data_IF_270846582475
#
_entry.id   IF_270846582475
#
_cell.length_a   1.000
_cell.length_b   1.000
_cell.length_c   1.000
_cell.angle_alpha   90.00
_cell.angle_beta   90.00
_cell.angle_gamma   90.00
#
_symmetry.space_group_name_H-M   'P 1'
#
loop_
_entity.id
_entity.type
_entity.pdbx_description
1 polymer ?
#
# COMPACT_ATOMS: atom_id res chain seq x y z
N UNK A 1 -6.71 -14.80 -21.97
CA UNK A 1 -6.57 -13.45 -22.22
C UNK A 1 -6.32 -12.36 -22.17
N UNK A 2 -5.98 -11.12 -22.18
CA UNK A 2 -4.68 -9.92 -21.45
C UNK A 2 -6.42 -9.29 -21.22
N UNK A 3 -7.88 -9.41 -21.93
CA UNK A 3 -8.98 -8.30 -21.35
C UNK A 3 -9.61 -9.07 -20.53
N UNK A 4 -9.04 -10.11 -20.47
CA UNK A 4 -10.00 -10.86 -18.80
C UNK A 4 -9.36 -10.76 -17.29
N UNK A 5 -7.86 -10.94 -17.75
CA UNK A 5 -7.29 -10.01 -17.06
C UNK A 5 -6.94 -8.96 -16.19
N UNK A 6 -7.23 -8.15 -17.19
CA UNK A 6 -7.85 -6.54 -17.01
C UNK A 6 -8.93 -6.58 -16.48
N UNK A 7 -10.00 -6.99 -16.89
CA UNK A 7 -11.44 -6.19 -16.63
C UNK A 7 -11.87 -7.22 -14.63
N UNK A 8 -10.71 -7.84 -14.17
CA UNK A 8 -10.59 -8.48 -12.77
C UNK A 8 -10.44 -7.18 -11.83
N UNK A 9 -8.69 -7.03 -12.03
CA UNK A 9 -8.46 -5.70 -11.58
C UNK A 9 -9.29 -4.60 -11.70
N UNK A 10 -9.80 -4.44 -13.02
CA UNK A 10 -10.60 -2.68 -13.33
C UNK A 10 -11.84 -2.48 -12.67
N UNK A 11 -12.72 -3.90 -12.32
CA UNK A 11 -13.70 -4.03 -11.25
C UNK A 11 -13.44 -2.88 -10.24
N UNK A 12 -12.65 -3.37 -9.49
CA UNK A 12 -12.23 -2.33 -8.37
C UNK A 12 -12.77 -1.13 -8.46
N UNK A 13 -12.18 -0.07 -9.82
CA UNK A 13 -12.48 0.87 -10.06
C UNK A 13 -13.61 1.76 -10.11
N UNK A 14 -14.79 0.50 -9.94
CA UNK A 14 -16.14 1.26 -10.45
C UNK A 14 -16.71 1.50 -8.95
N UNK A 15 -16.02 1.56 -7.89
CA UNK A 15 -16.41 1.50 -6.68
C UNK A 15 -16.07 2.86 -6.51
N UNK A 16 -14.83 3.56 -6.95
CA UNK A 16 -14.49 4.83 -7.19
C UNK A 16 -15.38 5.73 -7.91
N UNK A 17 -16.56 5.39 -8.86
CA UNK A 17 -17.10 6.14 -9.64
C UNK A 17 -18.31 7.28 -8.84
N UNK A 18 -17.97 8.26 -9.20
CA UNK A 18 -19.21 9.08 -8.46
C UNK A 18 -18.16 10.11 -7.42
N UNK A 19 -17.22 9.59 -7.18
CA UNK A 19 -16.03 10.33 -6.00
C UNK A 19 -15.94 11.82 -6.83
N UNK A 20 -15.78 12.16 -7.79
CA UNK A 20 -15.50 13.38 -8.50
C UNK A 20 -16.63 14.40 -7.85
N UNK A 21 -17.75 13.95 -8.08
CA UNK A 21 -18.76 14.39 -7.86
C UNK A 21 -19.44 15.61 -6.59
N UNK A 22 -18.44 15.19 -5.80
CA UNK A 22 -18.65 15.47 -4.29
C UNK A 22 -17.88 16.57 -4.40
N UNK A 23 -17.55 17.72 -5.50
CA UNK A 23 -16.93 18.89 -5.43
C UNK A 23 -15.38 19.27 -4.63
N UNK A 24 -15.29 18.17 -3.57
CA UNK A 24 -13.91 18.16 -3.04
C UNK A 24 -12.63 17.52 -4.19
N UNK A 25 -11.39 18.32 -3.48
CA UNK A 25 -10.28 18.53 -3.94
C UNK A 25 -9.78 17.01 -4.32
N UNK A 26 -9.18 16.40 -5.42
CA UNK A 26 -9.20 14.96 -5.11
C UNK A 26 -7.55 14.84 -4.58
N UNK A 27 -7.45 13.44 -3.74
CA UNK A 27 -6.77 13.19 -3.00
C UNK A 27 -5.75 11.98 -3.55
N UNK A 28 -4.50 12.50 -3.05
CA UNK A 28 -3.27 11.75 -3.80
C UNK A 28 -2.63 11.16 -2.76
N UNK A 29 -2.30 10.04 -2.55
CA UNK A 29 -1.14 9.62 -1.81
C UNK A 29 0.16 9.96 -1.48
N UNK A 30 0.70 10.39 -3.29
CA UNK A 30 2.04 10.97 -3.32
C UNK A 30 2.09 12.32 -2.49
N UNK A 31 0.66 13.22 -2.75
CA UNK A 31 1.07 14.42 -2.49
C UNK A 31 0.87 14.47 -0.89
N UNK A 32 0.10 13.78 -0.34
CA UNK A 32 0.24 13.16 1.07
C UNK A 32 1.44 12.77 1.76
N UNK A 33 1.90 11.71 1.22
CA UNK A 33 3.41 11.42 1.74
C UNK A 33 4.28 12.09 1.70
N UNK A 34 4.32 13.62 0.69
CA UNK A 34 5.08 14.40 0.62
C UNK A 34 4.90 15.18 1.87
N UNK A 35 3.79 15.67 2.40
CA UNK A 35 3.11 16.87 2.80
C UNK A 35 3.43 16.23 4.76
N UNK A 36 3.64 15.27 5.03
CA UNK A 36 3.40 14.33 6.28
C UNK A 36 4.85 14.61 6.53
N UNK A 37 5.69 14.55 5.68
CA UNK A 37 7.47 15.02 5.90
C UNK A 37 7.86 16.17 5.90
N UNK A 38 6.88 17.33 5.62
CA UNK A 38 7.63 18.39 5.48
C UNK A 38 7.70 19.26 6.82
N UNK A 39 8.61 19.45 6.93
CA UNK A 39 8.87 20.53 8.14
C UNK A 39 8.33 22.00 8.69
N UNK A 40 8.09 22.01 7.55
CA UNK A 40 6.86 23.53 8.10
C UNK A 40 5.38 23.20 8.07
N UNK A 41 5.62 21.61 7.61
CA UNK A 41 3.94 21.07 7.98
C UNK A 41 3.81 20.60 8.60
N UNK A 42 2.76 20.86 10.11
CA UNK A 42 3.10 20.52 11.61
C UNK A 42 1.47 19.22 11.60
N UNK A 43 0.94 19.18 10.74
CA UNK A 43 -0.19 17.88 10.49
C UNK A 43 0.65 16.71 9.90
N UNK A 44 0.98 15.81 10.80
CA UNK A 44 0.95 14.16 10.95
C UNK A 44 -0.01 14.09 11.55
N UNK A 45 -0.18 13.14 10.26
CA UNK A 45 -1.61 12.44 10.06
C UNK A 45 -1.02 10.92 9.72
N UNK A 46 -2.62 10.20 9.83
CA UNK A 46 -2.67 8.45 9.41
C UNK A 46 -3.23 8.66 8.46
N UNK A 47 -2.79 7.50 7.00
CA UNK A 47 -3.81 7.69 6.10
C UNK A 47 -4.51 6.25 6.76
N UNK A 48 -5.72 6.12 7.03
CA UNK A 48 -6.71 5.03 7.28
C UNK A 48 -7.25 4.23 5.81
N UNK A 49 -6.65 3.02 5.75
CA UNK A 49 -6.84 2.44 3.90
C UNK A 49 -7.73 1.61 5.11
N UNK A 50 -9.22 1.39 5.26
CA UNK A 50 -10.22 0.64 5.65
C UNK A 50 -11.13 0.16 4.23
N UNK A 51 -11.77 -1.59 4.64
CA UNK A 51 -12.68 -1.98 4.10
C UNK A 51 -13.39 -3.26 5.08
N UNK A 52 -15.09 -2.73 4.14
CA UNK A 52 -15.75 -3.63 4.62
C UNK A 52 -15.24 -5.51 4.09
N UNK A 53 -15.06 -6.52 4.89
CA UNK A 53 -15.63 -7.46 5.21
C UNK A 53 -16.20 -8.09 3.70
N UNK A 54 -17.66 -7.45 3.63
CA UNK A 54 -18.14 -8.30 2.76
C UNK A 54 -17.70 -7.63 1.17
N UNK A 55 -16.83 -6.82 1.18
CA UNK A 55 -16.48 -6.01 -0.66
C UNK A 55 -14.79 -6.09 -0.77
N UNK A 56 -14.40 -6.57 0.85
CA UNK A 56 -12.97 -6.64 0.62
C UNK A 56 -12.41 -7.24 -0.58
N UNK A 57 -13.00 -8.40 -1.33
CA UNK A 57 -12.02 -9.44 -2.40
C UNK A 57 -12.78 -8.70 -3.22
N UNK A 58 -13.83 -7.76 -3.34
CA UNK A 58 -13.78 -6.97 -4.69
C UNK A 58 -12.57 -5.56 -4.73
N UNK A 59 -12.26 -4.82 -3.31
CA UNK A 59 -11.49 -3.47 -3.52
C UNK A 59 -10.05 -4.13 -3.07
N UNK A 60 -9.29 -5.44 -2.72
CA UNK A 60 -8.30 -5.81 -2.65
C UNK A 60 -7.25 -5.60 -3.81
N UNK A 61 -7.80 -5.79 -5.18
CA UNK A 61 -6.48 -5.02 -6.11
C UNK A 61 -6.79 -3.31 -5.90
N UNK A 62 -7.68 -2.62 -5.46
CA UNK A 62 -7.11 -1.02 -5.22
C UNK A 62 -6.57 -0.64 -4.03
N UNK A 63 -6.86 -1.59 -2.56
CA UNK A 63 -5.51 -1.17 -1.73
C UNK A 63 -4.58 -1.80 -1.91
N UNK A 64 -4.42 -2.73 -2.52
CA UNK A 64 -3.15 -3.52 -2.71
C UNK A 64 -2.54 -2.82 -3.81
N UNK A 65 -2.97 -1.79 -4.47
CA UNK A 65 -2.24 -0.87 -5.27
C UNK A 65 -1.79 0.23 -4.33
N UNK A 66 -2.81 0.85 -3.92
CA UNK A 66 -2.46 1.98 -2.89
C UNK A 66 -1.35 1.55 -2.35
N UNK A 67 -1.78 0.87 -1.42
CA UNK A 67 0.14 0.23 -0.69
C UNK A 67 1.59 0.54 -0.87
N UNK A 68 0.90 -0.37 -2.55
CA UNK A 68 2.28 -0.26 -3.42
C UNK A 68 3.06 0.85 -3.38
N UNK A 69 1.91 1.96 -3.76
CA UNK A 69 2.24 3.45 -4.66
C UNK A 69 2.63 4.23 -3.08
N UNK A 70 2.17 4.01 -1.96
CA UNK A 70 2.55 4.77 -0.50
C UNK A 70 4.16 3.93 -0.31
N UNK A 71 4.12 2.68 -0.36
CA UNK A 71 5.78 2.17 -0.42
C UNK A 71 6.87 2.74 -1.18
N UNK A 72 6.13 2.85 -2.86
CA UNK A 72 7.05 3.45 -4.02
C UNK A 72 7.55 4.38 -3.75
N UNK A 73 6.21 5.41 -3.15
CA UNK A 73 6.51 6.89 -3.09
C UNK A 73 7.80 7.21 -1.62
N UNK A 74 7.82 6.28 -0.48
CA UNK A 74 9.01 6.51 0.38
C UNK A 74 10.25 6.63 -0.36
N UNK A 75 10.21 5.46 -1.57
CA UNK A 75 11.78 5.41 -1.98
C UNK A 75 11.72 6.74 -2.76
N UNK A 76 11.23 6.96 -3.15
CA UNK A 76 10.72 8.83 -4.30
C UNK A 76 11.38 9.77 -3.37
N UNK A 77 11.34 9.55 -2.35
CA UNK A 77 10.89 11.09 -1.48
C UNK A 77 12.74 11.49 -1.10
N UNK A 78 13.82 10.33 -1.26
CA UNK A 78 15.40 10.40 -0.96
C UNK A 78 15.77 10.08 0.19
N UNK A 79 16.55 9.76 0.32
CA UNK A 79 17.03 9.55 1.80
C UNK A 79 17.04 10.23 3.00
N UNK A 80 16.41 9.78 3.81
CA UNK A 80 16.06 10.88 5.58
C UNK A 80 16.28 9.65 6.82
N UNK A 81 17.35 9.79 7.21
CA UNK A 81 17.36 9.39 8.46
C UNK A 81 16.92 9.76 9.94
N UNK A 82 16.24 10.84 9.49
CA UNK A 82 15.27 11.52 10.91
C UNK A 82 13.70 11.08 10.13
N UNK A 83 13.71 10.71 9.03
CA UNK A 83 12.22 10.31 8.70
C UNK A 83 11.67 9.13 9.26
N UNK A 84 10.57 9.06 9.42
CA UNK A 84 10.01 7.93 10.05
C UNK A 84 8.31 7.52 9.42
N UNK A 85 8.89 6.77 8.26
CA UNK A 85 7.11 6.54 7.96
C UNK A 85 6.37 5.24 8.48
N UNK A 86 5.53 4.74 9.20
CA UNK A 86 4.76 3.78 9.71
C UNK A 86 4.14 3.13 8.83
N UNK A 87 4.34 2.28 7.73
CA UNK A 87 3.61 1.06 7.11
C UNK A 87 3.05 -0.18 8.24
N UNK A 88 1.46 -0.08 8.70
CA UNK A 88 1.08 -0.82 8.91
C UNK A 88 0.17 -1.56 8.67
N UNK A 89 0.53 -3.05 7.96
CA UNK A 89 -0.54 -3.88 7.01
C UNK A 89 -0.84 -5.35 8.20
N UNK A 90 -1.97 -5.50 8.69
CA UNK A 90 -2.42 -6.38 9.90
C UNK A 90 -2.61 -7.46 9.40
N UNK A 91 -2.90 -7.34 7.66
CA UNK A 91 -3.29 -8.92 7.23
C UNK A 91 -2.69 -9.04 5.88
N UNK A 92 -1.21 -8.91 5.96
CA UNK A 92 -0.68 -9.01 4.03
C UNK A 92 -0.77 -9.93 3.52
N UNK A 93 -1.23 -11.00 3.93
CA UNK A 93 -1.69 -12.56 2.69
C UNK A 93 -3.14 -12.52 2.68
N UNK A 94 -3.98 -11.43 2.96
CA UNK A 94 -5.22 -10.56 2.49
C UNK A 94 -5.29 -9.58 1.43
N UNK A 95 -4.06 -9.22 0.82
CA UNK A 95 -3.69 -8.44 0.01
C UNK A 95 -3.00 -9.29 -1.63
N UNK A 96 -3.60 -8.62 -2.61
CA UNK A 96 -3.11 -9.22 -3.68
C UNK A 96 -1.12 -8.86 -3.70
N UNK A 97 -0.24 -10.68 -3.93
CA UNK A 97 0.89 -9.60 -3.86
C UNK A 97 1.64 -8.59 -4.23
N UNK A 98 2.65 -7.91 -3.32
CA UNK A 98 2.83 -7.09 -3.47
C UNK A 98 4.36 -7.35 -4.02
N UNK A 99 4.30 -6.95 -5.50
CA UNK A 99 5.72 -7.18 -6.14
C UNK A 99 7.26 -6.85 -5.18
N UNK A 100 7.11 -6.01 -5.39
CA UNK A 100 8.21 -4.61 -4.86
C UNK A 100 8.10 -4.36 -3.38
N UNK A 101 7.32 -5.16 -2.72
CA UNK A 101 7.52 -4.96 -1.17
C UNK A 101 8.56 -5.75 -0.63
N UNK A 102 9.68 -6.77 -1.14
CA UNK A 102 10.36 -7.45 -0.49
C UNK A 102 11.60 -6.36 -0.38
N UNK A 103 11.76 -5.82 -2.02
CA UNK A 103 13.02 -4.89 -2.04
C UNK A 103 12.58 -3.76 -1.13
N UNK A 104 11.05 -2.88 -1.07
CA UNK A 104 11.04 -1.73 -0.28
C UNK A 104 11.41 -2.14 1.21
N UNK A 105 11.41 -3.13 1.89
CA UNK A 105 11.69 -3.84 3.13
C UNK A 105 13.36 -3.33 3.30
N UNK A 106 13.61 -4.17 2.17
CA UNK A 106 15.36 -4.40 2.07
C UNK A 106 15.81 -2.64 2.34
N UNK A 107 14.95 -2.25 1.60
CA UNK A 107 15.54 -0.45 1.11
C UNK A 107 15.25 0.46 2.59
N UNK A 108 14.12 0.19 2.67
CA UNK A 108 13.03 1.39 3.31
C UNK A 108 13.98 1.50 4.64
N UNK A 109 15.02 1.17 5.07
CA UNK A 109 15.78 1.72 6.40
C UNK A 109 16.48 3.38 5.80
N UNK A 110 17.34 3.45 4.44
CA UNK A 110 17.27 4.55 4.30
C UNK A 110 16.69 6.06 4.04
N UNK A 111 15.57 5.04 3.80
CA UNK A 111 14.10 6.54 3.24
C UNK A 111 13.25 6.89 4.83
N UNK A 112 13.89 6.20 6.05
CA UNK A 112 12.60 6.45 7.21
C UNK A 112 11.53 5.22 7.37
N UNK A 113 11.50 4.56 6.28
CA UNK A 113 10.62 3.32 6.44
C UNK A 113 10.42 2.64 7.38
N UNK A 114 9.43 2.02 8.14
CA UNK A 114 9.02 1.34 9.60
C UNK A 114 7.76 0.47 9.14
N UNK A 115 7.99 -0.97 8.87
CA UNK A 115 7.09 -1.62 8.08
C UNK A 115 6.50 -2.91 10.08
N UNK A 116 5.46 -2.95 9.92
CA UNK A 116 4.79 -3.56 10.88
C UNK A 116 3.92 -4.81 9.81
N UNK A 117 3.93 -5.79 9.57
CA UNK A 117 3.43 -6.65 9.18
C UNK A 117 3.31 -8.09 9.50
N UNK A 118 1.73 -7.96 9.78
CA UNK A 118 0.53 -9.02 10.64
C UNK A 118 0.29 -10.25 9.27
N UNK A 119 0.20 -11.02 9.81
CA UNK A 119 0.16 -12.75 8.73
C UNK A 119 0.24 -13.67 10.08
N UNK A 120 -1.22 -14.31 9.76
CA UNK A 120 -1.47 -15.39 10.55
C UNK A 120 -0.78 -17.20 10.62
N UNK A 121 -0.26 -17.00 9.19
CA UNK A 121 0.33 -18.53 9.16
C UNK A 121 1.21 -18.26 8.40
N UNK A 122 2.66 -18.86 8.26
CA UNK A 122 3.73 -19.33 7.09
C UNK A 122 3.14 -19.86 5.45
N UNK A 123 2.12 -20.65 5.58
CA UNK A 123 1.92 -21.19 4.78
C UNK A 123 1.21 -20.20 3.67
N UNK A 124 0.40 -19.19 4.53
CA UNK A 124 -0.46 -18.12 3.72
C UNK A 124 0.68 -17.04 3.05
N UNK A 125 1.24 -16.99 3.79
CA UNK A 125 2.45 -16.05 3.06
C UNK A 125 3.55 -17.29 1.79
N UNK A 126 3.54 -18.09 1.95
CA UNK A 126 4.33 -18.93 1.39
C UNK A 126 3.51 -18.89 0.15
N UNK A 127 1.98 -19.31 0.08
CA UNK A 127 1.05 -19.51 -0.85
C UNK A 127 1.13 -18.35 -2.11
N UNK A 128 1.07 -16.99 -1.25
CA UNK A 128 0.46 -15.19 -1.73
C UNK A 128 2.15 -15.10 -2.24
N UNK A 129 3.47 -15.35 -1.76
CA UNK A 129 4.90 -14.24 -1.99
C UNK A 129 6.05 -15.58 -2.60
N UNK A 130 5.26 -16.67 -2.37
CA UNK A 130 6.36 -17.93 -2.83
C UNK A 130 7.05 -17.85 -1.66
N UNK A 131 7.41 -19.34 -1.69
CA UNK A 131 8.89 -20.13 -0.08
C UNK A 131 9.74 -19.01 -0.51
N UNK A 132 10.93 -19.20 -1.23
CA UNK A 132 11.95 -18.37 -1.57
C UNK A 132 11.87 -16.47 -0.89
N UNK A 133 10.71 -15.89 -1.85
CA UNK A 133 10.72 -14.57 -1.22
C UNK A 133 9.74 -14.31 0.30
N UNK A 134 9.13 -15.37 0.52
CA UNK A 134 8.64 -15.27 2.35
C UNK A 134 9.41 -15.79 3.20
N UNK A 135 10.37 -16.49 2.52
CA UNK A 135 11.67 -16.77 3.84
C UNK A 135 12.47 -15.89 3.65
N UNK A 136 12.38 -14.48 2.84
CA UNK A 136 13.49 -13.79 2.64
C UNK A 136 12.74 -12.21 3.50
N UNK A 137 11.39 -12.07 3.89
CA UNK A 137 11.18 -11.33 4.65
C UNK A 137 10.82 -11.40 5.82
#
# INVERSE_FOLDING_TARGET
>A
SIRSVLTNYVKALRYLQGIERTGRRPFTIREWMSAVNDPQIKQHGWLWVTSNARQHESLKPLISMWLAQAANCLLGMGENLYRRVWFIYDELPSLNKLPELPGVLAEARRFGGCFVLGFQAKAQMDFTYGKETADAM
#
